data_IF_611376140322
#
_entry.id   IF_611376140322
#
_cell.length_a   1.000
_cell.length_b   1.000
_cell.length_c   1.000
_cell.angle_alpha   90.00
_cell.angle_beta   90.00
_cell.angle_gamma   90.00
#
_symmetry.space_group_name_H-M   'P 1'
#
loop_
_entity.id
_entity.type
_entity.pdbx_description
1 polymer ?
#
# COMPACT_ATOMS: atom_id res chain seq x y z
N UNK A 1 -14.32 -3.95 14.35
CA UNK A 1 -15.19 -5.06 14.32
C UNK A 1 -14.11 -5.98 16.15
N UNK A 2 -14.81 -7.03 16.47
CA UNK A 2 -13.92 -7.61 17.00
C UNK A 2 -12.40 -8.35 16.46
N UNK A 3 -12.04 -8.37 14.97
CA UNK A 3 -11.13 -8.34 14.82
C UNK A 3 -10.61 -7.42 14.10
N UNK A 4 -10.56 -5.79 14.26
CA UNK A 4 -9.91 -4.51 14.09
C UNK A 4 -9.20 -5.03 15.43
N UNK A 5 -9.85 -5.38 16.69
CA UNK A 5 -8.98 -5.11 18.36
C UNK A 5 -8.37 -6.13 18.07
N UNK A 6 -8.23 -7.36 17.94
CA UNK A 6 -7.23 -8.83 17.44
C UNK A 6 -5.59 -8.14 16.67
N UNK A 7 -6.33 -6.98 15.84
CA UNK A 7 -4.97 -6.64 14.70
C UNK A 7 -4.17 -5.86 15.86
N UNK A 8 -5.36 -5.02 16.72
CA UNK A 8 -4.50 -3.94 17.65
C UNK A 8 -3.86 -5.06 18.75
N UNK A 9 -4.19 -6.06 19.45
CA UNK A 9 -3.70 -6.59 20.30
C UNK A 9 -2.63 -7.31 19.84
N UNK A 10 -2.56 -7.66 18.65
CA UNK A 10 -1.60 -8.49 17.81
C UNK A 10 -0.13 -7.48 17.56
N UNK A 11 -0.42 -6.66 17.75
CA UNK A 11 0.53 -5.30 17.11
C UNK A 11 1.13 -4.88 18.65
N UNK A 12 0.26 -4.67 19.79
CA UNK A 12 0.64 -4.18 20.97
C UNK A 12 1.18 -5.44 21.78
N UNK A 13 1.23 -6.83 22.01
CA UNK A 13 1.75 -7.91 22.26
C UNK A 13 3.56 -7.87 21.33
N UNK A 14 3.14 -7.97 20.52
CA UNK A 14 4.61 -8.02 19.88
C UNK A 14 5.30 -6.84 19.27
N UNK A 15 5.08 -5.21 20.09
CA UNK A 15 5.05 -4.38 20.08
C UNK A 15 5.36 -3.51 18.64
N UNK A 16 5.26 -4.29 17.53
CA UNK A 16 4.76 -3.75 16.28
C UNK A 16 3.90 -2.70 16.04
N UNK A 17 4.33 -1.57 14.71
CA UNK A 17 3.51 -0.85 14.02
C UNK A 17 2.28 -1.66 13.56
N UNK A 18 1.18 -0.80 13.91
CA UNK A 18 -0.38 -1.36 12.84
C UNK A 18 -0.52 -0.23 12.10
N UNK A 19 -0.73 -0.98 10.58
CA UNK A 19 -1.18 0.15 9.77
C UNK A 19 -2.72 -0.63 9.41
N UNK A 20 -3.56 0.42 8.73
CA UNK A 20 -4.28 0.01 8.91
C UNK A 20 -4.98 0.52 7.16
N UNK A 21 -5.08 0.04 6.84
CA UNK A 21 -5.95 0.08 5.55
C UNK A 21 -7.67 -0.01 5.32
N UNK A 22 -8.19 1.14 5.49
CA UNK A 22 -9.76 0.76 5.68
C UNK A 22 -10.14 0.98 4.47
N UNK A 23 -11.20 0.06 3.41
CA UNK A 23 -11.34 -0.68 2.10
C UNK A 23 -12.66 0.57 2.02
N UNK A 24 -12.57 0.84 1.04
CA UNK A 24 -14.25 1.87 0.51
C UNK A 24 -14.76 1.10 -0.42
N UNK A 25 -16.18 1.22 -0.89
CA UNK A 25 -16.63 0.88 -2.46
C UNK A 25 -15.49 1.54 -3.66
N UNK A 26 -15.31 2.41 -3.51
CA UNK A 26 -14.26 3.23 -4.65
C UNK A 26 -12.95 2.64 -4.45
N UNK A 27 -12.37 2.06 -3.64
CA UNK A 27 -11.14 1.71 -3.21
C UNK A 27 -10.34 0.89 -4.00
N UNK A 28 -9.40 1.34 -5.02
CA UNK A 28 -8.68 0.13 -6.09
C UNK A 28 -7.56 -0.36 -5.42
N UNK A 29 -7.20 -2.01 -5.72
CA UNK A 29 -6.13 -2.88 -5.50
C UNK A 29 -4.80 -1.76 -5.43
N UNK A 30 -4.61 -1.39 -6.58
CA UNK A 30 -3.33 -0.67 -6.81
C UNK A 30 -3.55 0.79 -6.20
N UNK A 31 -4.60 1.42 -5.53
CA UNK A 31 -4.16 2.25 -4.75
C UNK A 31 -3.53 2.27 -3.16
N UNK A 32 -3.39 0.88 -2.99
CA UNK A 32 -2.89 0.12 -1.49
C UNK A 32 -1.72 0.13 -2.07
N UNK A 33 -1.18 -0.42 -3.08
CA UNK A 33 0.51 -0.80 -3.72
C UNK A 33 0.87 0.87 -3.89
N UNK A 34 0.67 1.56 -5.06
CA UNK A 34 0.97 3.35 -4.58
C UNK A 34 -0.20 3.74 -5.48
N UNK A 35 0.26 4.80 -5.52
CA UNK A 35 -0.52 6.11 -6.55
C UNK A 35 0.25 7.01 -6.77
N UNK A 36 -0.13 7.33 -8.33
CA UNK A 36 0.96 7.89 -9.67
C UNK A 36 0.35 9.68 -9.90
N UNK A 37 0.92 10.31 -8.95
CA UNK A 37 0.48 11.87 -8.67
C UNK A 37 0.71 12.33 -10.23
N UNK A 38 0.14 12.48 -11.14
CA UNK A 38 0.19 12.67 -12.54
C UNK A 38 -0.11 14.42 -12.40
N UNK A 39 -0.67 14.74 -11.92
CA UNK A 39 -1.48 16.12 -11.52
C UNK A 39 -0.36 17.00 -11.47
N UNK A 40 0.47 16.61 -10.34
CA UNK A 40 1.80 17.32 -9.43
C UNK A 40 2.70 17.69 -10.80
N UNK A 41 2.74 16.27 -11.57
CA UNK A 41 3.81 16.33 -12.14
C UNK A 41 3.17 17.41 -13.51
N UNK A 42 2.33 17.21 -13.59
CA UNK A 42 1.92 18.12 -14.59
C UNK A 42 2.38 19.50 -14.32
N UNK A 43 1.62 19.98 -13.65
CA UNK A 43 1.92 20.94 -12.86
C UNK A 43 3.49 21.47 -12.94
N UNK A 44 4.17 20.61 -12.45
CA UNK A 44 6.05 21.02 -12.26
C UNK A 44 6.58 21.04 -13.96
N UNK A 45 5.93 20.14 -14.86
CA UNK A 45 6.22 19.83 -15.93
C UNK A 45 6.12 21.78 -16.65
N UNK A 46 4.94 22.41 -16.26
CA UNK A 46 4.61 23.48 -16.96
C UNK A 46 5.25 24.92 -16.38
N UNK A 47 5.96 24.64 -15.61
CA UNK A 47 6.75 25.48 -14.62
C UNK A 47 7.90 25.67 -14.72
N UNK A 48 8.51 24.53 -15.10
CA UNK A 48 10.10 24.69 -15.24
C UNK A 48 11.18 24.50 -14.15
N UNK A 49 9.89 24.19 -13.17
CA UNK A 49 10.35 23.80 -11.32
C UNK A 49 10.74 22.40 -11.15
N UNK A 50 12.01 21.88 -10.85
CA UNK A 50 12.41 20.31 -11.03
C UNK A 50 13.02 19.87 -12.21
N UNK A 51 13.83 18.99 -11.97
CA UNK A 51 14.02 17.47 -12.52
C UNK A 51 12.77 16.46 -12.55
N UNK A 52 11.82 17.17 -13.50
CA UNK A 52 10.37 16.29 -14.06
C UNK A 52 11.19 14.72 -14.60
N UNK A 53 12.05 14.52 -14.88
CA UNK A 53 12.79 13.26 -15.24
C UNK A 53 12.62 12.46 -13.86
N UNK A 54 13.00 12.73 -12.76
CA UNK A 54 12.52 11.73 -11.85
C UNK A 54 11.27 11.59 -11.27
N UNK A 55 10.96 10.76 -11.69
CA UNK A 55 9.34 9.78 -11.93
C UNK A 55 9.11 9.53 -10.39
N UNK A 56 9.97 9.31 -9.98
CA UNK A 56 9.71 8.31 -8.17
C UNK A 56 8.99 9.66 -7.03
N UNK A 57 9.66 11.27 -7.59
CA UNK A 57 9.09 12.01 -6.59
C UNK A 57 7.39 12.01 -6.96
N UNK A 58 6.83 11.69 -7.74
CA UNK A 58 5.30 11.44 -7.75
C UNK A 58 4.56 10.03 -7.88
N UNK A 59 4.77 9.03 -7.43
CA UNK A 59 5.06 7.94 -6.89
C UNK A 59 4.63 8.05 -5.38
N UNK A 60 3.19 7.87 -4.95
CA UNK A 60 3.77 7.59 -3.39
C UNK A 60 2.74 6.34 -2.93
N UNK A 61 3.34 5.61 -2.02
CA UNK A 61 3.05 4.62 -2.01
C UNK A 61 1.44 4.33 -0.88
N UNK A 62 0.99 3.20 -1.62
CA UNK A 62 0.07 2.75 -0.40
C UNK A 62 0.27 2.16 1.05
N UNK A 63 -0.84 1.82 1.42
CA UNK A 63 -0.78 0.94 2.62
C UNK A 63 -0.04 -0.12 2.72
N UNK A 64 -0.32 -1.16 1.89
CA UNK A 64 0.51 -2.02 1.82
C UNK A 64 1.84 -1.92 1.51
N UNK A 65 2.10 -1.09 -0.05
CA UNK A 65 3.30 -0.25 0.04
C UNK A 65 4.23 -0.05 1.06
N UNK A 66 3.55 1.11 2.08
CA UNK A 66 4.40 1.34 3.16
C UNK A 66 4.52 0.23 4.12
N UNK A 67 3.72 -0.86 4.30
CA UNK A 67 3.95 -1.99 5.49
C UNK A 67 5.14 -2.81 4.32
N UNK A 68 5.51 -2.99 2.84
CA UNK A 68 6.35 -3.83 2.46
C UNK A 68 7.62 -3.25 2.80
N UNK A 69 8.04 -1.63 2.44
CA UNK A 69 9.42 -0.86 2.40
C UNK A 69 9.53 -0.63 4.27
N UNK A 70 8.78 -0.97 5.10
CA UNK A 70 8.94 -0.72 6.46
C UNK A 70 10.11 -1.65 6.83
N UNK A 71 10.89 -0.69 7.69
CA UNK A 71 12.44 -1.03 8.35
C UNK A 71 12.24 -1.95 9.25
N UNK A 72 10.86 -2.28 9.73
CA UNK A 72 10.60 -3.00 11.00
C UNK A 72 9.57 -4.01 10.31
N UNK A 73 9.31 -4.99 10.82
CA UNK A 73 8.25 -5.73 11.08
C UNK A 73 6.77 -5.16 11.38
N UNK A 74 5.82 -5.26 10.38
CA UNK A 74 4.14 -4.60 10.79
C UNK A 74 3.43 -4.92 11.00
N UNK A 75 2.03 -4.51 11.72
CA UNK A 75 1.03 -6.00 10.97
C UNK A 75 0.55 -4.46 10.42
N UNK A 76 -0.14 -5.52 9.45
CA UNK A 76 -1.17 -4.53 8.15
C UNK A 76 -2.62 -5.25 8.46
N UNK A 77 -3.41 -4.12 9.04
CA UNK A 77 -4.92 -4.80 8.57
C UNK A 77 -5.53 -4.15 7.67
N UNK A 78 -6.24 -5.01 6.23
CA UNK A 78 -6.63 -4.73 5.53
C UNK A 78 -8.43 -4.88 6.07
N UNK A 79 -9.21 -3.77 6.63
CA UNK A 79 -10.40 -3.25 7.13
C UNK A 79 -11.28 -3.46 6.53
N UNK A 80 -12.62 -3.74 6.38
CA UNK A 80 -13.99 -3.64 5.61
C UNK A 80 -13.68 -4.38 4.08
N UNK A 81 -12.85 -5.46 4.07
CA UNK A 81 -12.79 -5.61 2.28
C UNK A 81 -14.30 -6.18 1.66
N UNK A 82 -15.15 -6.45 2.40
CA UNK A 82 -16.62 -6.83 1.67
C UNK A 82 -17.02 -5.87 1.36
N UNK A 83 -16.63 -4.78 1.24
CA UNK A 83 -16.82 -3.24 0.83
C UNK A 83 -16.32 -2.88 -0.82
N UNK A 84 -15.06 -3.26 -1.06
CA UNK A 84 -14.64 -3.45 -2.04
C UNK A 84 -15.28 -4.30 -3.23
N UNK A 85 -15.14 -3.63 -4.58
CA UNK A 85 -15.32 -4.01 -6.08
C UNK A 85 -15.01 -6.08 -5.60
N UNK A 86 -16.15 -6.27 -6.39
CA UNK A 86 -15.90 -7.66 -6.93
C UNK A 86 -14.59 -8.45 -6.92
N UNK A 87 -14.00 -7.78 -8.11
CA UNK A 87 -12.12 -8.22 -8.25
C UNK A 87 -11.18 -7.69 -6.96
N UNK A 88 -11.41 -6.67 -6.50
CA UNK A 88 -10.92 -6.20 -5.41
C UNK A 88 -9.79 -7.55 -4.83
N UNK A 89 -10.46 -8.25 -4.14
CA UNK A 89 -9.47 -9.20 -3.81
C UNK A 89 -8.67 -9.98 -4.23
N UNK A 90 -8.95 -10.53 -5.43
CA UNK A 90 -7.93 -11.05 -6.49
C UNK A 90 -6.79 -10.35 -6.90
N UNK A 91 -7.52 -9.32 -7.03
CA UNK A 91 -5.94 -8.27 -7.67
C UNK A 91 -5.29 -7.82 -6.67
N UNK A 92 -5.22 -8.34 -5.43
CA UNK A 92 -4.50 -8.54 -4.43
C UNK A 92 -3.64 -9.57 -4.07
N UNK A 93 -3.88 -10.63 -4.55
CA UNK A 93 -3.66 -12.14 -4.17
C UNK A 93 -2.22 -12.11 -4.47
N UNK A 94 -1.60 -12.24 -5.83
CA UNK A 94 -0.78 -12.03 -6.50
C UNK A 94 0.84 -11.20 -5.40
N UNK A 95 0.14 -9.81 -4.86
CA UNK A 95 1.33 -9.11 -4.59
C UNK A 95 1.19 -9.36 -2.69
N UNK A 96 0.31 -9.76 -2.07
CA UNK A 96 0.60 -10.57 -1.10
C UNK A 96 0.86 -12.06 -1.36
N UNK A 97 1.09 -12.96 -2.11
CA UNK A 97 1.60 -14.36 -2.06
C UNK A 97 3.15 -13.83 -2.26
N UNK A 98 3.48 -12.88 -3.21
CA UNK A 98 4.73 -12.62 -3.91
C UNK A 98 5.56 -12.00 -2.25
N UNK A 99 4.97 -11.23 -1.48
CA UNK A 99 4.99 -10.15 -0.74
C UNK A 99 5.87 -8.99 -1.67
N UNK A 100 5.45 -8.52 -2.93
CA UNK A 100 6.40 -7.96 -3.62
C UNK A 100 5.20 -7.28 -4.57
N UNK A 101 5.49 -6.00 -5.04
CA UNK A 101 4.45 -5.79 -6.65
C UNK A 101 5.43 -4.57 -7.55
N UNK A 102 5.07 -4.72 -8.77
CA UNK A 102 6.00 -3.86 -9.63
C UNK A 102 5.66 -2.32 -9.89
N UNK A 103 6.32 -1.64 -10.13
CA UNK A 103 5.39 0.11 -10.34
C UNK A 103 5.90 0.02 -12.07
N UNK A 104 5.19 0.15 -12.88
CA UNK A 104 5.68 0.40 -14.59
C UNK A 104 6.09 2.02 -14.79
N UNK A 105 5.77 2.97 -14.23
CA UNK A 105 6.31 4.21 -14.07
C UNK A 105 7.73 4.11 -13.89
N UNK A 106 8.43 4.12 -13.12
CA UNK A 106 9.65 3.17 -12.21
C UNK A 106 10.49 2.62 -12.95
N UNK A 107 10.10 1.35 -13.19
CA UNK A 107 10.42 -0.42 -13.74
C UNK A 107 10.84 -0.79 -12.65
N UNK A 108 10.44 0.09 -11.11
CA UNK A 108 11.02 -1.24 -10.23
C UNK A 108 9.86 -2.32 -9.39
N UNK A 109 10.63 -2.87 -8.84
CA UNK A 109 9.85 -4.17 -8.25
C UNK A 109 10.11 -3.95 -6.49
N UNK A 110 9.11 -3.18 -5.74
CA UNK A 110 9.08 -3.18 -4.26
C UNK A 110 8.83 -4.70 -4.07
N UNK A 111 9.52 -4.99 -3.44
CA UNK A 111 9.80 -6.15 -2.30
C UNK A 111 9.73 -6.04 -0.78
N UNK A 112 8.75 -6.64 -0.08
CA UNK A 112 8.45 -6.40 1.36
C UNK A 112 10.42 -7.13 1.52
N UNK A 113 11.29 -5.80 3.22
CA UNK A 113 12.54 -6.38 3.39
C UNK A 113 11.86 -7.17 4.52
N UNK A 114 10.90 -6.57 5.76
CA UNK A 114 10.35 -7.58 6.50
C UNK A 114 8.82 -8.27 6.13
N UNK A 115 8.48 -8.83 5.97
CA UNK A 115 7.29 -9.66 5.90
C UNK A 115 6.52 -9.04 6.65
N UNK A 116 5.05 -8.18 6.68
CA UNK A 116 3.84 -8.11 7.21
C UNK A 116 3.37 -9.15 7.77
N UNK A 117 2.67 -8.85 9.35
CA UNK A 117 1.57 -9.63 10.09
C UNK A 117 0.40 -9.39 8.81
N UNK A 118 -0.52 -9.95 7.46
CA UNK A 118 -1.51 -9.73 6.97
C UNK A 118 -2.84 -9.92 7.85
N UNK A 119 -3.83 -9.35 8.28
CA UNK A 119 -4.99 -9.41 8.64
C UNK A 119 -5.96 -9.03 7.87
N UNK A 120 -6.80 -9.80 7.66
CA UNK A 120 -7.65 -8.99 6.83
C UNK A 120 -9.53 -9.33 7.86
N UNK A 121 -10.08 -8.62 7.42
CA UNK A 121 -11.14 -8.12 7.75
C UNK A 121 -13.03 -7.70 7.16
#
# INVERSE_FOLDING_TARGET
TGKTMLAQSIADSLGLKLIIWNIKSTTKAQEGLYVYDTVQRLYDSQFGESDVADIKKYIKLGKLGEAFLASEPVVLLIDEIDKADLEFPNDLLWELDQMSFYIPETREIITAANRPIVIIT
#
